data_IF_471095299190
#
_entry.id   IF_471095299190
#
_cell.length_a   1.000
_cell.length_b   1.000
_cell.length_c   1.000
_cell.angle_alpha   90.00
_cell.angle_beta   90.00
_cell.angle_gamma   90.00
#
_symmetry.space_group_name_H-M   'P 1'
#
loop_
_entity.id
_entity.type
_entity.pdbx_description
1 polymer ?
#
# COMPACT_ATOMS: atom_id res chain seq x y z
N UNK A 1 69.74 -18.90 -54.84
CA UNK A 1 69.06 -19.37 -56.05
C UNK A 1 67.19 -19.32 -54.85
N UNK A 2 66.21 -18.59 -55.19
CA UNK A 2 65.05 -18.84 -54.77
C UNK A 2 64.86 -19.52 -53.55
N UNK A 3 63.65 -18.52 -53.16
CA UNK A 3 62.52 -18.17 -52.88
C UNK A 3 61.79 -19.41 -52.08
N UNK A 4 60.59 -19.42 -51.29
CA UNK A 4 59.39 -19.21 -50.91
C UNK A 4 59.23 -19.42 -48.92
N UNK A 5 58.89 -18.72 -48.46
CA UNK A 5 57.40 -17.84 -48.54
C UNK A 5 56.08 -18.99 -48.20
N UNK A 6 55.74 -19.57 -46.98
CA UNK A 6 54.54 -19.57 -46.72
C UNK A 6 54.26 -18.77 -45.42
N UNK A 7 53.20 -18.05 -45.53
CA UNK A 7 52.37 -17.25 -44.31
C UNK A 7 51.55 -18.13 -43.42
N UNK A 8 51.85 -18.51 -42.72
CA UNK A 8 50.53 -18.72 -41.64
C UNK A 8 50.29 -17.94 -40.49
N UNK A 9 48.59 -17.41 -41.63
CA UNK A 9 48.12 -16.36 -40.89
C UNK A 9 46.88 -17.05 -39.15
N UNK A 10 47.63 -16.72 -38.31
CA UNK A 10 46.84 -16.96 -37.33
C UNK A 10 45.85 -15.64 -36.98
N UNK A 11 44.87 -16.29 -37.08
CA UNK A 11 43.60 -15.55 -36.63
C UNK A 11 42.96 -15.67 -35.03
N UNK A 12 43.76 -14.91 -34.70
CA UNK A 12 43.35 -14.63 -33.39
C UNK A 12 41.95 -13.70 -32.99
N UNK A 13 40.64 -14.80 -32.92
CA UNK A 13 39.30 -14.41 -32.47
C UNK A 13 39.08 -13.55 -31.19
N UNK A 14 39.97 -12.60 -31.35
CA UNK A 14 39.63 -11.46 -30.25
C UNK A 14 38.73 -11.16 -29.43
N UNK A 15 37.81 -12.02 -29.05
CA UNK A 15 36.78 -12.01 -28.21
C UNK A 15 36.75 -10.54 -27.10
N UNK A 16 36.57 -9.44 -27.84
CA UNK A 16 36.58 -8.21 -26.85
C UNK A 16 34.66 -8.25 -26.15
N UNK A 17 34.76 -8.90 -25.07
CA UNK A 17 33.97 -8.72 -24.34
C UNK A 17 33.98 -7.16 -23.51
N UNK A 18 33.43 -6.47 -23.80
CA UNK A 18 33.58 -5.32 -23.12
C UNK A 18 32.46 -5.11 -22.08
N UNK A 19 32.95 -5.38 -20.99
CA UNK A 19 32.73 -5.09 -19.73
C UNK A 19 32.05 -3.73 -19.49
N UNK A 20 30.84 -3.44 -19.72
CA UNK A 20 29.76 -2.29 -19.25
C UNK A 20 30.47 -2.41 -17.77
N UNK A 21 30.72 -1.36 -17.47
CA UNK A 21 30.98 -0.57 -15.91
C UNK A 21 29.67 -0.23 -16.04
N UNK A 22 28.75 -0.94 -15.02
CA UNK A 22 27.77 -0.48 -14.38
C UNK A 22 27.72 0.24 -13.38
N UNK A 23 27.85 1.46 -13.96
CA UNK A 23 27.76 2.86 -13.38
C UNK A 23 26.55 2.74 -12.14
N UNK A 24 26.32 2.36 -11.16
CA UNK A 24 25.41 2.59 -9.87
C UNK A 24 25.65 4.08 -9.50
N UNK A 25 24.78 4.94 -10.32
CA UNK A 25 24.70 6.20 -9.76
C UNK A 25 24.17 6.12 -8.21
N UNK A 26 25.58 6.76 -7.34
CA UNK A 26 25.27 7.22 -5.64
C UNK A 26 23.94 8.34 -5.77
N UNK A 27 22.90 7.92 -6.16
CA UNK A 27 21.77 9.14 -5.63
C UNK A 27 21.97 9.55 -4.09
N UNK A 28 22.58 10.40 -4.12
CA UNK A 28 22.43 11.36 -2.77
C UNK A 28 21.10 10.91 -2.14
N UNK A 29 21.36 10.84 -0.84
CA UNK A 29 20.76 9.84 0.23
C UNK A 29 19.08 11.06 0.36
N UNK A 30 18.81 11.76 -0.65
CA UNK A 30 17.46 13.03 -0.30
C UNK A 30 16.01 11.49 -0.11
N UNK A 31 15.51 11.38 1.17
CA UNK A 31 14.41 10.49 1.22
C UNK A 31 13.46 11.95 -0.22
N UNK A 32 12.85 10.90 -1.32
CA UNK A 32 11.63 11.56 -2.00
C UNK A 32 10.82 12.18 -1.96
N UNK A 33 10.33 11.13 0.19
CA UNK A 33 9.37 11.61 0.74
C UNK A 33 9.41 13.01 1.14
N UNK A 34 7.78 13.63 1.34
CA UNK A 34 7.74 14.91 2.35
C UNK A 34 8.09 13.88 3.77
N UNK A 35 9.21 14.59 4.63
CA UNK A 35 9.02 14.97 5.92
C UNK A 35 8.07 15.30 6.46
N UNK A 36 7.74 16.26 6.24
CA UNK A 36 6.72 16.45 6.65
C UNK A 36 5.29 15.61 6.83
N UNK A 37 4.65 15.33 7.91
CA UNK A 37 3.40 14.46 8.19
C UNK A 37 2.02 14.70 7.29
N UNK A 38 1.90 16.36 7.43
CA UNK A 38 0.67 16.95 6.94
C UNK A 38 0.81 16.76 5.69
N UNK A 39 1.56 16.68 5.22
CA UNK A 39 2.39 16.66 3.62
C UNK A 39 2.27 15.13 2.76
N UNK A 40 2.86 14.39 3.37
CA UNK A 40 2.99 13.32 3.24
C UNK A 40 1.48 12.09 3.32
N UNK A 41 0.76 12.62 4.45
CA UNK A 41 -0.73 11.97 4.29
C UNK A 41 -1.28 12.91 3.30
N UNK A 42 -1.45 13.76 3.13
CA UNK A 42 -2.56 14.00 2.30
C UNK A 42 -2.34 13.50 0.78
N UNK A 43 -1.31 13.41 0.37
CA UNK A 43 -0.67 12.77 -0.78
C UNK A 43 -0.70 11.48 -0.47
N UNK A 44 -0.58 10.84 0.29
CA UNK A 44 -0.68 9.50 0.52
C UNK A 44 -2.41 9.12 0.82
N UNK A 45 -3.15 9.86 1.20
CA UNK A 45 -4.85 9.97 1.13
C UNK A 45 -5.15 10.10 0.00
N UNK A 46 -4.96 11.04 -0.56
CA UNK A 46 -5.00 11.18 -2.27
C UNK A 46 -5.09 9.70 -3.06
N UNK A 47 -3.78 9.20 -3.18
CA UNK A 47 -3.67 8.17 -4.09
C UNK A 47 -3.87 6.53 -3.29
N UNK A 48 -4.52 6.60 -1.87
CA UNK A 48 -5.08 5.22 -1.46
C UNK A 48 -5.91 4.80 -1.72
N UNK A 49 -6.99 5.41 -2.50
CA UNK A 49 -7.80 4.58 -3.11
C UNK A 49 -7.12 3.59 -4.36
N UNK A 50 -6.57 3.91 -5.71
CA UNK A 50 -5.73 3.46 -6.23
C UNK A 50 -5.05 2.45 -5.82
N UNK A 51 -4.07 2.87 -4.57
CA UNK A 51 -3.18 1.61 -3.96
C UNK A 51 -4.09 0.46 -3.25
N UNK A 52 -5.14 0.90 -2.67
CA UNK A 52 -5.64 -0.27 -2.25
C UNK A 52 -6.78 -0.94 -3.04
N UNK A 53 -7.43 -0.41 -3.74
CA UNK A 53 -8.46 -1.46 -4.62
C UNK A 53 -7.07 -2.11 -5.89
N UNK A 54 -5.73 -1.77 -5.91
CA UNK A 54 -4.95 -2.79 -6.07
C UNK A 54 -4.41 -3.91 -5.44
N UNK A 55 -4.76 -3.95 -4.50
CA UNK A 55 -4.62 -5.08 -3.21
C UNK A 55 -5.98 -5.89 -2.67
N UNK A 56 -6.91 -5.21 -3.28
CA UNK A 56 -8.26 -5.73 -3.37
C UNK A 56 -8.17 -7.14 -4.43
N UNK A 57 -7.93 -6.23 -5.75
CA UNK A 57 -7.92 -6.85 -6.86
C UNK A 57 -7.05 -8.22 -6.80
N UNK A 58 -5.75 -7.92 -6.25
CA UNK A 58 -4.89 -8.90 -6.17
C UNK A 58 -5.19 -10.30 -5.30
N UNK A 59 -5.79 -9.78 -3.84
CA UNK A 59 -6.46 -10.85 -3.33
C UNK A 59 -7.79 -11.30 -3.76
N UNK A 60 -8.89 -10.83 -4.56
CA UNK A 60 -9.44 -11.44 -5.05
C UNK A 60 -8.74 -12.76 -6.30
N UNK A 61 -7.77 -12.62 -7.48
CA UNK A 61 -7.41 -13.33 -8.09
C UNK A 61 -6.68 -14.79 -7.45
N UNK A 62 -6.54 -14.07 -6.25
CA UNK A 62 -5.46 -15.54 -5.41
C UNK A 62 -7.00 -16.57 -4.64
N UNK A 63 -8.18 -15.84 -4.48
CA UNK A 63 -9.39 -16.69 -4.22
C UNK A 63 -10.29 -16.79 -5.47
N UNK A 64 -10.50 -18.50 -6.14
CA UNK A 64 -10.84 -18.60 -6.73
C UNK A 64 -12.44 -18.57 -6.71
N UNK A 65 -12.81 -17.59 -7.54
CA UNK A 65 -14.50 -17.44 -7.57
C UNK A 65 -14.91 -19.10 -8.44
N UNK A 66 -16.23 -19.93 -7.39
CA UNK A 66 -16.52 -20.84 -7.78
C UNK A 66 -17.74 -20.64 -9.01
N UNK A 67 -17.12 -21.52 -10.05
CA UNK A 67 -17.99 -20.97 -11.90
C UNK A 67 -19.53 -21.28 -11.12
N UNK A 68 -20.82 -20.71 -11.92
CA UNK A 68 -21.72 -20.92 -11.30
C UNK A 68 -22.80 -22.13 -11.97
N UNK A 69 -21.68 -22.85 -12.64
CA UNK A 69 -22.82 -24.40 -13.02
C UNK A 69 -21.81 -25.47 -12.53
N UNK A 70 -20.70 -25.35 -11.50
CA UNK A 70 -20.20 -26.56 -10.98
C UNK A 70 -21.50 -27.59 -9.97
N UNK A 71 -21.44 -28.55 -10.90
CA UNK A 71 -22.68 -29.37 -10.33
C UNK A 71 -23.21 -29.97 -8.37
N UNK A 72 -24.19 -29.66 -8.25
CA UNK A 72 -24.69 -30.31 -6.89
C UNK A 72 -23.80 -31.34 -5.88
N UNK A 73 -22.51 -31.09 -6.18
CA UNK A 73 -21.97 -32.56 -5.13
C UNK A 73 -21.57 -31.96 -3.89
N UNK A 74 -22.89 -32.54 -3.31
CA UNK A 74 -22.39 -32.71 -2.06
C UNK A 74 -22.45 -31.37 -0.65
N UNK A 75 -23.42 -31.67 0.21
CA UNK A 75 -22.90 -30.34 1.43
C UNK A 75 -21.95 -30.69 2.11
N UNK A 76 -20.71 -30.48 1.36
CA UNK A 76 -19.70 -30.65 2.10
C UNK A 76 -18.97 -28.28 2.49
N UNK A 77 -18.52 -28.11 3.28
CA UNK A 77 -18.41 -27.18 3.86
C UNK A 77 -17.91 -26.29 3.13
N UNK A 78 -17.95 -26.21 1.89
CA UNK A 78 -17.38 -25.17 0.64
C UNK A 78 -18.83 -24.03 -0.18
N UNK A 79 -19.51 -23.83 0.40
CA UNK A 79 -20.72 -22.71 -0.02
C UNK A 79 -20.19 -21.67 1.23
N UNK A 80 -18.90 -21.20 0.92
CA UNK A 80 -18.63 -19.65 1.37
C UNK A 80 -19.28 -18.53 0.70
N UNK A 81 -20.21 -18.14 0.87
CA UNK A 81 -20.42 -16.70 -0.28
C UNK A 81 -19.22 -16.55 -0.95
N UNK A 82 -19.57 -15.45 -2.13
CA UNK A 82 -18.22 -14.99 -2.64
C UNK A 82 -18.34 -13.72 -2.17
N UNK A 83 -17.25 -13.14 -1.77
CA UNK A 83 -17.33 -11.75 -0.96
C UNK A 83 -17.88 -11.04 -1.93
N UNK A 84 -18.66 -9.86 -1.77
CA UNK A 84 -19.24 -8.97 -2.47
C UNK A 84 -17.96 -8.26 -3.12
N UNK A 85 -17.86 -7.81 -4.14
CA UNK A 85 -16.88 -6.82 -4.74
C UNK A 85 -17.06 -5.86 -4.12
N UNK A 86 -16.07 -5.44 -3.27
CA UNK A 86 -15.22 -4.15 -2.11
C UNK A 86 -14.82 -3.37 -2.60
N UNK A 87 -15.02 -1.89 -3.25
CA UNK A 87 -13.90 -1.04 -3.92
C UNK A 87 -14.01 -0.01 -2.76
N UNK A 88 -12.85 0.76 -2.48
CA UNK A 88 -12.29 2.38 -1.87
C UNK A 88 -12.83 2.92 -3.01
N UNK A 89 -13.86 4.03 -2.92
CA UNK A 89 -14.15 4.71 -3.42
C UNK A 89 -12.95 6.68 -3.41
N UNK A 90 -12.96 6.64 -1.97
CA UNK A 90 -12.62 7.69 -1.82
C UNK A 90 -11.75 7.71 -0.13
N UNK A 91 -10.56 8.48 0.13
CA UNK A 91 -10.46 8.45 1.30
C UNK A 91 -10.50 9.63 1.95
N UNK A 92 -10.77 10.41 3.08
CA UNK A 92 -10.89 11.67 3.66
C UNK A 92 -9.68 12.26 3.87
N UNK A 93 -9.88 13.51 4.58
CA UNK A 93 -9.15 14.30 4.80
C UNK A 93 -8.53 13.68 6.46
N UNK A 94 -7.36 13.80 6.22
CA UNK A 94 -6.76 13.47 7.64
C UNK A 94 -6.65 14.36 8.73
N UNK A 95 -6.47 14.38 10.17
CA UNK A 95 -6.95 14.81 11.15
C UNK A 95 -5.52 14.58 12.43
N UNK A 96 -4.94 14.96 13.13
CA UNK A 96 -3.98 14.82 13.64
C UNK A 96 -3.93 15.04 15.20
N UNK A 97 -5.24 15.55 15.70
CA UNK A 97 -5.35 15.73 17.59
C UNK A 97 -5.36 14.44 17.45
N UNK A 98 -4.62 13.95 18.69
CA UNK A 98 -4.79 12.59 19.62
C UNK A 98 -5.69 12.76 20.31
N UNK A 99 -6.67 11.78 19.92
CA UNK A 99 -7.38 11.08 21.21
C UNK A 99 -7.14 11.53 22.80
N UNK A 100 -7.87 12.27 23.41
CA UNK A 100 -7.63 12.93 24.88
C UNK A 100 -7.48 11.54 25.67
N UNK A 101 -6.59 10.93 25.93
CA UNK A 101 -6.65 10.20 26.92
C UNK A 101 -6.30 10.01 28.01
N UNK A 102 -7.96 10.51 28.84
CA UNK A 102 -7.57 10.74 30.08
C UNK A 102 -6.94 9.75 31.27
N UNK A 103 -6.02 10.04 31.48
CA UNK A 103 -5.07 9.73 32.47
C UNK A 103 -4.64 8.40 32.35
N UNK A 104 -3.71 8.16 31.52
CA UNK A 104 -2.70 7.12 31.09
C UNK A 104 -1.95 7.23 32.86
N UNK A 105 -2.33 5.69 33.40
CA UNK A 105 -1.51 5.53 34.65
C UNK A 105 0.32 5.10 33.97
N UNK A 106 -0.27 4.87 32.77
CA UNK A 106 1.34 4.48 32.27
C UNK A 106 2.77 5.83 31.94
N UNK A 107 3.60 5.49 32.12
CA UNK A 107 4.92 6.41 31.64
C UNK A 107 5.78 5.65 30.73
N UNK A 108 5.64 6.65 29.88
CA UNK A 108 6.37 5.87 28.99
C UNK A 108 7.96 5.75 29.06
N UNK A 109 7.86 4.59 28.82
CA UNK A 109 9.82 4.26 29.36
C UNK A 109 10.61 4.40 27.96
N UNK A 110 10.13 4.60 27.08
CA UNK A 110 11.09 4.81 25.59
C UNK A 110 10.31 6.35 25.15
N UNK A 111 11.15 7.11 24.42
CA UNK A 111 9.97 8.57 23.66
C UNK A 111 9.15 8.11 22.48
N UNK A 112 8.11 8.13 22.29
CA UNK A 112 6.77 7.55 21.74
C UNK A 112 7.58 8.63 20.41
N UNK A 113 7.85 8.59 19.60
CA UNK A 113 7.79 9.02 18.39
C UNK A 113 6.79 8.79 16.99
N UNK A 114 5.96 7.90 17.62
CA UNK A 114 4.87 7.48 16.68
C UNK A 114 3.68 8.88 17.04
N UNK A 115 3.31 9.24 15.56
CA UNK A 115 2.26 10.36 14.86
C UNK A 115 1.20 9.80 14.82
N UNK A 116 0.29 10.00 15.41
CA UNK A 116 -1.27 9.26 15.08
C UNK A 116 -1.50 10.02 13.52
N UNK A 117 -2.57 9.40 13.14
CA UNK A 117 -3.23 10.12 12.15
C UNK A 117 -4.78 9.53 11.89
N UNK A 118 -5.67 10.12 12.06
CA UNK A 118 -6.96 9.89 11.75
C UNK A 118 -7.35 10.09 10.44
N UNK A 119 -8.29 9.12 10.03
CA UNK A 119 -9.09 9.62 8.50
C UNK A 119 -9.94 8.18 8.44
N UNK A 120 -11.01 9.00 7.29
CA UNK A 120 -12.11 7.90 6.59
C UNK A 120 -12.22 7.61 5.52
N UNK A 121 -12.20 6.14 5.12
CA UNK A 121 -12.63 5.98 3.86
C UNK A 121 -14.21 5.87 3.82
N UNK A 122 -14.27 5.93 2.27
CA UNK A 122 -15.82 5.84 1.71
C UNK A 122 -15.78 4.02 0.85
N UNK A 123 -16.65 3.08 1.07
CA UNK A 123 -16.36 2.05 0.50
C UNK A 123 -17.49 1.53 -0.25
N UNK A 124 -17.47 0.92 -1.35
CA UNK A 124 -18.53 0.38 -2.10
C UNK A 124 -18.37 -1.20 -1.94
N UNK A 125 -19.63 -1.74 -1.71
CA UNK A 125 -19.46 -3.19 -1.93
C UNK A 125 -21.03 -3.60 -3.13
N UNK A 126 -20.27 -4.35 -4.01
CA UNK A 126 -21.35 -4.72 -4.71
C UNK A 126 -21.59 -5.93 -4.76
N UNK A 127 -22.87 -6.76 -3.97
CA UNK A 127 -23.27 -7.75 -3.93
C UNK A 127 -24.76 -8.38 -4.27
N UNK A 128 -24.43 -9.43 -5.58
CA UNK A 128 -25.94 -9.89 -6.27
C UNK A 128 -26.59 -9.00 -6.86
N UNK A 129 -27.78 -7.91 -6.20
CA UNK A 129 -28.80 -7.02 -6.98
C UNK A 129 -28.40 -5.73 -5.73
N UNK A 130 -27.56 -5.60 -5.20
CA UNK A 130 -27.79 -4.45 -4.05
C UNK A 130 -26.48 -3.40 -4.15
N UNK A 131 -26.50 -2.49 -3.84
CA UNK A 131 -25.26 -1.76 -3.46
C UNK A 131 -25.19 -1.36 -2.52
N UNK A 132 -24.11 -1.32 -1.82
CA UNK A 132 -23.84 -0.74 -0.33
C UNK A 132 -23.04 -0.12 0.28
N UNK A 133 -22.90 1.29 0.60
CA UNK A 133 -21.73 2.12 0.60
C UNK A 133 -21.57 2.20 2.16
N UNK A 134 -19.93 1.87 2.62
CA UNK A 134 -19.93 1.79 3.77
C UNK A 134 -18.77 2.69 4.39
N UNK A 135 -18.58 3.34 5.46
CA UNK A 135 -17.85 4.47 6.17
C UNK A 135 -17.32 3.52 6.87
N UNK A 136 -15.80 3.90 6.74
CA UNK A 136 -14.81 3.25 7.72
C UNK A 136 -13.92 4.92 8.25
N UNK A 137 -13.84 4.17 9.47
CA UNK A 137 -12.93 5.02 10.96
C UNK A 137 -11.43 4.59 10.65
N UNK A 138 -10.26 5.24 10.53
CA UNK A 138 -9.01 4.94 10.38
C UNK A 138 -8.38 5.42 11.25
N UNK A 139 -7.50 4.76 12.24
CA UNK A 139 -5.95 4.95 13.11
C UNK A 139 -4.98 4.67 13.07
N UNK A 140 -4.20 5.06 12.05
CA UNK A 140 -3.21 5.16 11.34
C UNK A 140 -1.52 5.68 12.71
N UNK A 141 -0.88 4.99 12.14
CA UNK A 141 0.41 5.30 13.35
C UNK A 141 1.21 5.20 12.86
N UNK A 142 2.13 6.40 12.46
CA UNK A 142 3.73 6.43 11.35
C UNK A 142 4.65 6.69 12.56
N UNK A 143 5.56 5.88 12.45
CA UNK A 143 7.01 6.58 12.91
C UNK A 143 7.89 7.08 11.97
N UNK A 144 9.05 8.07 12.19
CA UNK A 144 9.81 7.79 11.12
C UNK A 144 11.18 7.25 11.57
N UNK A 145 12.01 6.89 10.17
CA UNK A 145 13.02 6.13 10.55
C UNK A 145 14.01 6.84 9.42
N UNK A 146 15.45 6.58 9.73
CA UNK A 146 16.26 7.11 8.42
C UNK A 146 15.47 6.62 7.06
N UNK A 147 15.46 5.64 6.39
CA UNK A 147 14.94 5.65 5.22
C UNK A 147 13.49 6.55 5.01
N UNK A 148 12.71 6.56 6.03
CA UNK A 148 11.47 7.78 6.38
C UNK A 148 10.52 7.64 7.20
N UNK A 149 9.46 7.72 6.68
CA UNK A 149 7.96 6.97 7.22
C UNK A 149 7.72 5.53 7.28
N UNK A 150 7.55 5.04 7.95
CA UNK A 150 6.65 3.91 8.52
C UNK A 150 5.77 3.35 9.20
N UNK A 151 4.43 2.79 8.90
CA UNK A 151 3.34 2.14 9.46
C UNK A 151 3.59 1.37 10.68
N UNK A 152 3.27 1.72 11.81
CA UNK A 152 3.72 1.24 12.87
C UNK A 152 2.13 -0.01 13.08
N UNK A 153 1.07 0.26 13.23
CA UNK A 153 -0.28 -0.08 13.71
C UNK A 153 -1.42 0.69 12.99
N UNK A 154 -2.52 0.38 12.15
CA UNK A 154 -3.30 0.76 11.87
C UNK A 154 -4.58 0.10 12.30
N UNK A 155 -5.45 0.70 13.00
CA UNK A 155 -7.31 0.38 13.27
C UNK A 155 -7.65 0.73 12.21
N UNK A 156 -9.14 -0.13 12.56
CA UNK A 156 -10.16 0.36 11.55
C UNK A 156 -11.37 0.36 12.80
N UNK A 157 -12.30 1.27 12.51
CA UNK A 157 -13.31 1.14 12.83
C UNK A 157 -14.99 1.46 12.05
N UNK A 158 -15.88 0.39 11.70
CA UNK A 158 -16.90 1.01 10.88
C UNK A 158 -18.32 1.86 11.13
N UNK A 159 -18.45 2.57 10.90
CA UNK A 159 -19.37 3.47 11.29
C UNK A 159 -20.72 2.70 11.34
N UNK A 160 -21.36 3.23 12.21
CA UNK A 160 -22.63 2.40 12.44
C UNK A 160 -23.90 2.67 11.50
N UNK A 161 -23.77 1.21 10.66
CA UNK A 161 -25.11 1.47 9.80
C UNK A 161 -26.59 1.79 9.63
N UNK A 162 -26.77 2.11 11.02
CA UNK A 162 -28.19 2.60 11.36
C UNK A 162 -28.01 3.13 12.60
N UNK A 163 -29.17 4.46 12.57
CA UNK A 163 -29.12 4.84 14.12
C UNK A 163 -28.95 4.41 15.42
N UNK A 164 -28.49 4.04 16.00
CA UNK A 164 -28.39 3.64 17.34
C UNK A 164 -27.96 2.32 17.51
N UNK A 165 -27.22 1.59 16.53
CA UNK A 165 -26.75 0.59 16.68
C UNK A 165 -25.69 1.06 17.14
N UNK A 166 -24.47 0.17 18.47
CA UNK A 166 -23.31 0.71 18.80
C UNK A 166 -22.45 0.42 17.65
N UNK A 167 -21.68 1.09 18.13
CA UNK A 167 -20.19 1.44 16.80
C UNK A 167 -19.02 -0.19 17.19
N UNK A 168 -19.23 -0.64 16.43
CA UNK A 168 -18.05 -2.01 16.51
C UNK A 168 -17.21 -1.51 17.29
N UNK A 169 -15.93 -2.50 18.11
CA UNK A 169 -14.84 -2.03 18.79
C UNK A 169 -13.86 -2.03 17.08
N UNK A 170 -12.93 -1.37 17.59
CA UNK A 170 -11.66 -1.04 16.58
C UNK A 170 -11.37 -2.71 16.27
N UNK A 171 -10.43 -2.62 15.09
CA UNK A 171 -9.92 -3.83 14.81
C UNK A 171 -8.88 -3.30 14.18
N UNK A 172 -7.54 -4.43 13.84
CA UNK A 172 -6.12 -4.18 13.64
C UNK A 172 -6.84 -4.40 12.18
N UNK A 173 -6.41 -3.42 11.25
CA UNK A 173 -6.39 -3.53 9.69
C UNK A 173 -5.44 -3.26 8.81
N UNK A 174 -4.06 -3.21 9.43
CA UNK A 174 -2.91 -3.48 9.13
C UNK A 174 -2.61 -4.23 7.90
N UNK A 175 -3.26 -6.00 8.07
CA UNK A 175 -3.02 -6.53 7.06
C UNK A 175 -4.31 -6.86 5.78
N UNK A 176 -5.25 -5.77 6.44
CA UNK A 176 -5.64 -5.45 5.24
C UNK A 176 -5.62 -4.39 4.27
N UNK A 177 -6.68 -4.33 3.21
CA UNK A 177 -6.35 -3.86 1.62
C UNK A 177 -5.73 -2.04 2.22
N UNK A 178 -6.37 -1.74 2.78
CA UNK A 178 -6.29 -0.44 2.99
C UNK A 178 -4.47 -0.25 3.58
N UNK A 179 -4.36 -1.17 5.09
CA UNK A 179 -3.00 -1.31 5.94
C UNK A 179 -1.65 -1.51 4.54
N UNK A 180 -2.22 -2.73 3.96
CA UNK A 180 -0.98 -3.21 2.70
C UNK A 180 -0.98 -1.94 1.56
N UNK A 181 -2.38 -1.47 1.43
CA UNK A 181 -2.38 -0.46 0.35
C UNK A 181 -1.18 0.95 0.46
N UNK A 182 -1.68 1.13 2.33
CA UNK A 182 -0.57 2.38 2.61
C UNK A 182 0.78 1.71 2.90
N UNK A 183 1.09 0.54 3.02
CA UNK A 183 3.14 0.35 3.34
C UNK A 183 3.06 0.52 1.35
N UNK A 184 2.74 -0.01 0.66
CA UNK A 184 2.87 -0.03 -0.76
C UNK A 184 3.18 1.33 -1.30
N UNK A 185 2.01 2.27 -0.90
CA UNK A 185 2.21 4.05 -1.48
C UNK A 185 3.35 4.35 -0.47
N UNK A 186 3.99 4.38 0.85
CA UNK A 186 5.37 4.74 1.45
C UNK A 186 6.65 3.85 1.47
N UNK A 187 6.26 2.84 0.26
CA UNK A 187 7.32 2.30 0.09
C UNK A 187 7.87 2.86 -1.56
N UNK A 188 6.95 3.28 -2.43
CA UNK A 188 7.08 3.53 -3.40
C UNK A 188 7.29 4.92 -3.66
N UNK A 189 6.75 5.84 -2.56
CA UNK A 189 7.44 7.00 -2.20
C UNK A 189 8.46 7.16 -1.80
N UNK A 190 9.06 6.10 -0.55
CA UNK A 190 10.36 6.50 -0.72
C UNK A 190 11.77 5.71 -1.61
N UNK A 191 10.86 5.52 -2.52
CA UNK A 191 11.75 4.96 -3.97
C UNK A 191 11.90 5.86 -4.68
N UNK A 192 10.94 7.03 -4.81
CA UNK A 192 10.74 8.25 -5.53
C UNK A 192 9.77 7.99 -6.96
N UNK A 193 8.97 7.04 -6.82
CA UNK A 193 7.86 6.75 -7.92
C UNK A 193 7.15 8.28 -8.00
N UNK A 194 6.16 8.24 -6.98
CA UNK A 194 5.25 9.20 -6.71
C UNK A 194 5.72 10.48 -7.14
N UNK A 195 4.85 11.39 -8.09
CA UNK A 195 4.99 12.53 -8.32
C UNK A 195 4.41 13.34 -7.03
N UNK A 196 5.62 14.28 -6.82
CA UNK A 196 5.06 15.21 -5.84
C UNK A 196 4.17 16.55 -6.37
N UNK A 197 2.84 16.35 -7.32
CA UNK A 197 2.65 17.48 -7.71
C UNK A 197 1.37 17.73 -6.99
N UNK A 198 1.16 18.87 -5.86
CA UNK A 198 -0.05 19.21 -5.28
C UNK A 198 -0.59 20.05 -6.90
N UNK A 199 -1.60 19.27 -6.69
CA UNK A 199 -3.24 20.22 -7.63
C UNK A 199 -3.67 21.60 -7.63
N UNK A 200 -3.02 22.70 -7.86
CA UNK A 200 -3.07 23.56 -7.02
C UNK A 200 -2.63 24.58 -7.90
N UNK A 201 -3.12 25.09 -9.38
CA UNK A 201 -3.61 26.21 -10.32
C UNK A 201 -5.11 26.14 -10.93
N UNK A 202 -6.00 26.61 -10.33
CA UNK A 202 -7.16 27.19 -11.63
C UNK A 202 -6.84 28.28 -11.38
#
# INVERSE_FOLDING_TARGET
MLKNRVLGVLVTLSCLIAWSEVNAQDKANSNPCPSDLETLTALMLRDLPSYANRVIQRQRLRTPRKPPFTEPQRPDLSDRPSAPDLYIIVAGKAEFEPLPLTNLQYQTILPDTAQQVFFTTLERQYGGRSVVDLQNYYWLFLTPTEEGWRSMLLFSQLAALNKGDLPLPPQDASDGAIGQGIDLWLRDCRAGVIPLRETGKE
#
